data_IF_863640305531
#
_entry.id   IF_863640305531
#
_cell.length_a   1.000
_cell.length_b   1.000
_cell.length_c   1.000
_cell.angle_alpha   90.00
_cell.angle_beta   90.00
_cell.angle_gamma   90.00
#
_symmetry.space_group_name_H-M   'P 1'
#
loop_
_entity.id
_entity.type
_entity.pdbx_description
1 polymer ?
#
# COMPACT_ATOMS: atom_id res chain seq x y z
N UNK A 1 23.46 -33.80 3.15
CA UNK A 1 23.31 -32.80 4.81
C UNK A 1 24.55 -32.44 5.20
N UNK A 2 25.73 -33.04 4.92
CA UNK A 2 27.10 -32.05 5.19
C UNK A 2 27.73 -31.12 4.54
N UNK A 3 27.61 -31.54 3.07
CA UNK A 3 28.01 -31.09 1.90
C UNK A 3 26.80 -29.62 1.57
N UNK A 4 25.75 -29.61 2.42
CA UNK A 4 24.83 -28.57 2.03
C UNK A 4 25.01 -27.53 2.77
N UNK A 5 25.08 -27.85 4.71
CA UNK A 5 26.22 -27.47 5.62
C UNK A 5 27.19 -26.64 5.16
N UNK A 6 28.13 -27.28 4.93
CA UNK A 6 29.53 -26.49 4.18
C UNK A 6 28.96 -25.40 3.15
N UNK A 7 28.59 -25.80 2.10
CA UNK A 7 28.08 -25.01 1.01
C UNK A 7 27.30 -23.61 1.95
N UNK A 8 26.04 -23.97 2.83
CA UNK A 8 25.91 -23.19 3.79
C UNK A 8 26.74 -22.19 4.13
N UNK A 9 27.73 -22.90 4.53
CA UNK A 9 28.91 -22.28 5.83
C UNK A 9 29.71 -21.18 4.91
N UNK A 10 29.83 -21.33 4.10
CA UNK A 10 30.85 -20.98 2.72
C UNK A 10 30.43 -19.58 1.83
N UNK A 11 28.94 -20.12 1.93
CA UNK A 11 27.83 -18.70 1.28
C UNK A 11 28.11 -17.65 2.27
N UNK A 12 27.33 -18.17 3.93
CA UNK A 12 27.59 -17.22 4.79
C UNK A 12 28.72 -16.32 5.36
N UNK A 13 29.84 -16.89 5.45
CA UNK A 13 30.98 -16.33 5.24
C UNK A 13 31.46 -15.34 4.38
N UNK A 14 31.33 -15.74 2.72
CA UNK A 14 31.50 -14.93 1.52
C UNK A 14 30.35 -13.78 1.52
N UNK A 15 28.66 -14.10 2.21
CA UNK A 15 27.89 -13.54 2.48
C UNK A 15 28.32 -12.28 3.50
N UNK A 16 28.92 -12.12 4.64
CA UNK A 16 29.11 -11.90 6.34
C UNK A 16 30.78 -10.80 6.27
N UNK A 17 31.38 -10.51 4.91
CA UNK A 17 33.08 -10.96 4.93
C UNK A 17 33.03 -9.08 4.84
N UNK A 18 33.46 -8.39 5.71
CA UNK A 18 33.63 -7.30 6.60
C UNK A 18 33.94 -6.55 5.43
N UNK A 19 34.76 -6.62 4.78
CA UNK A 19 35.20 -5.75 4.06
C UNK A 19 34.39 -5.35 2.63
N UNK A 20 32.82 -6.05 2.30
CA UNK A 20 31.89 -5.84 1.43
C UNK A 20 31.06 -4.44 2.43
N UNK A 21 30.91 -4.65 3.75
CA UNK A 21 29.89 -3.75 4.44
C UNK A 21 29.80 -3.32 5.09
N UNK A 22 31.19 -2.85 5.62
CA UNK A 22 31.78 -2.04 6.47
C UNK A 22 33.22 -0.99 5.98
N UNK A 23 33.63 0.01 6.47
CA UNK A 23 33.95 0.69 6.21
C UNK A 23 35.65 0.70 6.46
N UNK A 24 36.29 0.86 5.59
CA UNK A 24 37.89 0.68 6.19
C UNK A 24 38.83 -0.91 6.48
N UNK A 25 39.16 -1.02 7.37
CA UNK A 25 39.78 -2.00 7.77
C UNK A 25 38.70 -2.68 9.74
N UNK A 26 37.57 -2.16 9.36
CA UNK A 26 37.17 -2.77 10.73
C UNK A 26 36.52 -3.98 10.30
N UNK A 27 36.12 -4.65 11.82
CA UNK A 27 35.30 -5.92 10.99
C UNK A 27 33.85 -5.98 12.19
N UNK A 28 33.53 -7.07 12.25
CA UNK A 28 32.07 -7.36 13.31
C UNK A 28 31.94 -7.80 14.51
N UNK A 29 33.70 -8.25 14.76
CA UNK A 29 34.25 -7.94 16.22
C UNK A 29 34.64 -6.54 16.78
N UNK A 30 34.33 -5.19 16.05
CA UNK A 30 35.14 -4.29 16.56
C UNK A 30 33.50 -3.54 16.76
N UNK A 31 32.41 -4.21 16.11
CA UNK A 31 30.87 -3.76 16.66
C UNK A 31 30.15 -4.48 17.58
N UNK A 32 30.89 -4.88 18.45
CA UNK A 32 30.13 -5.59 19.59
C UNK A 32 30.02 -4.55 20.78
N UNK A 33 28.88 -5.22 21.64
CA UNK A 33 28.45 -4.39 22.89
C UNK A 33 29.64 -4.54 23.85
N UNK A 34 30.36 -3.37 23.91
CA UNK A 34 31.77 -2.85 24.83
C UNK A 34 31.77 -1.65 24.96
N UNK A 35 32.61 -0.78 25.85
CA UNK A 35 32.94 0.54 26.61
C UNK A 35 32.16 1.45 26.20
N UNK A 36 30.57 0.54 27.01
CA UNK A 36 29.39 1.92 27.07
C UNK A 36 28.89 1.82 25.60
N UNK A 37 29.16 1.17 24.71
CA UNK A 37 27.97 1.30 23.40
C UNK A 37 27.39 0.11 23.39
N UNK A 38 26.52 0.24 22.81
CA UNK A 38 25.65 -0.75 22.69
C UNK A 38 24.88 -0.69 20.91
N UNK A 39 25.23 -2.19 20.37
CA UNK A 39 25.11 -2.22 19.07
C UNK A 39 23.93 -3.15 18.43
N UNK A 40 23.35 -2.68 17.42
CA UNK A 40 22.43 -3.23 16.56
C UNK A 40 23.22 -4.72 16.24
N UNK A 41 22.42 -5.57 16.34
CA UNK A 41 22.80 -7.30 16.11
C UNK A 41 21.62 -7.78 15.21
N UNK A 42 22.29 -8.51 14.06
CA UNK A 42 21.50 -8.91 13.30
C UNK A 42 20.54 -9.95 14.49
N UNK A 43 20.74 -10.71 15.06
CA UNK A 43 20.19 -11.73 15.95
C UNK A 43 19.08 -10.54 16.55
N UNK A 44 19.00 -9.44 17.04
CA UNK A 44 17.98 -8.72 17.13
C UNK A 44 16.45 -8.87 16.13
N UNK A 45 16.63 -8.73 14.89
CA UNK A 45 15.82 -9.01 13.95
C UNK A 45 15.20 -10.45 13.85
N UNK A 46 15.43 -11.03 14.59
CA UNK A 46 14.73 -12.41 15.01
C UNK A 46 13.61 -12.15 15.52
N UNK A 47 13.21 -11.44 16.85
CA UNK A 47 12.37 -10.89 17.21
C UNK A 47 11.25 -10.36 16.13
N UNK A 48 11.53 -9.77 15.81
CA UNK A 48 10.18 -9.14 14.53
C UNK A 48 9.21 -10.52 14.06
N UNK A 49 9.60 -11.66 14.17
CA UNK A 49 9.02 -13.22 13.66
C UNK A 49 8.11 -13.11 14.61
N UNK A 50 8.11 -13.32 16.22
CA UNK A 50 7.13 -13.81 16.77
C UNK A 50 6.22 -12.10 17.26
N UNK A 51 6.59 -11.16 17.14
CA UNK A 51 5.67 -9.52 16.79
C UNK A 51 5.32 -9.77 15.84
N UNK A 52 5.52 -10.00 14.61
CA UNK A 52 4.56 -9.78 13.61
C UNK A 52 3.54 -10.83 13.94
N UNK A 53 3.67 -12.13 14.49
CA UNK A 53 2.58 -12.69 14.85
C UNK A 53 1.40 -12.58 15.48
N UNK A 54 1.77 -11.47 16.92
CA UNK A 54 0.85 -10.85 17.89
C UNK A 54 0.38 -10.11 16.77
N UNK A 55 1.04 -9.33 16.15
CA UNK A 55 0.25 -8.30 14.99
C UNK A 55 -1.13 -8.95 14.50
N UNK A 56 -0.46 -10.04 14.12
CA UNK A 56 -1.87 -10.83 13.32
C UNK A 56 -2.79 -11.07 14.20
N UNK A 57 -2.69 -11.53 15.23
CA UNK A 57 -3.06 -11.49 16.26
C UNK A 57 -4.34 -10.75 17.12
N UNK A 58 -3.46 -9.66 17.12
CA UNK A 58 -4.03 -8.29 17.64
C UNK A 58 -4.76 -7.75 16.65
N UNK A 59 -4.56 -7.90 14.98
CA UNK A 59 -5.29 -7.37 13.92
C UNK A 59 -7.25 -8.28 13.79
N UNK A 60 -6.39 -9.63 14.50
CA UNK A 60 -7.82 -10.26 14.12
C UNK A 60 -8.56 -9.72 15.24
N UNK A 61 -8.38 -9.84 16.33
CA UNK A 61 -9.05 -9.38 17.39
C UNK A 61 -9.78 -7.65 17.03
N UNK A 62 -8.41 -6.61 16.91
CA UNK A 62 -9.50 -5.47 16.49
C UNK A 62 -10.16 -5.38 14.93
N UNK A 63 -10.03 -6.06 14.14
CA UNK A 63 -11.21 -6.21 13.57
C UNK A 63 -12.51 -6.75 13.44
N UNK A 64 -12.31 -7.60 14.35
CA UNK A 64 -13.58 -8.12 15.37
C UNK A 64 -14.51 -7.49 16.02
N UNK A 65 -13.76 -6.76 17.04
CA UNK A 65 -13.85 -6.05 18.05
C UNK A 65 -14.35 -4.57 18.34
N UNK A 66 -14.08 -4.04 17.32
CA UNK A 66 -13.29 -2.42 17.22
C UNK A 66 -13.52 -1.81 15.53
N UNK A 67 -12.95 -2.66 15.02
CA UNK A 67 -13.27 -2.15 13.10
C UNK A 67 -14.81 -2.89 12.62
N UNK A 68 -15.66 -3.68 12.93
CA UNK A 68 -16.73 -3.92 12.92
C UNK A 68 -17.59 -3.22 13.43
N UNK A 69 -18.06 -2.81 15.06
CA UNK A 69 -18.91 -2.22 15.09
C UNK A 69 -18.80 -0.63 14.84
N UNK A 70 -17.90 0.09 14.40
CA UNK A 70 -17.30 1.26 14.21
C UNK A 70 -17.96 1.41 12.64
N UNK A 71 -17.80 0.69 11.56
CA UNK A 71 -18.01 0.14 10.45
C UNK A 71 -20.03 0.40 10.39
N UNK A 72 -20.36 -0.51 11.33
CA UNK A 72 -21.90 -0.64 11.47
C UNK A 72 -22.26 0.85 11.61
N UNK A 73 -21.56 1.94 12.96
CA UNK A 73 -22.22 3.05 13.20
C UNK A 73 -22.12 3.76 11.99
N UNK A 74 -20.98 3.62 11.38
CA UNK A 74 -21.15 4.88 10.00
C UNK A 74 -21.65 3.94 8.87
N UNK A 75 -22.75 2.84 8.90
CA UNK A 75 -24.10 2.38 8.12
C UNK A 75 -22.91 1.66 6.90
N UNK A 76 -21.80 1.03 7.31
CA UNK A 76 -21.09 0.31 6.32
C UNK A 76 -21.65 -0.90 6.03
N UNK A 77 -22.40 -1.15 5.95
CA UNK A 77 -22.82 -3.08 6.01
C UNK A 77 -22.77 -3.80 4.89
N UNK A 78 -22.37 -5.00 4.87
CA UNK A 78 -22.26 -5.88 3.57
C UNK A 78 -23.34 -6.14 2.91
N UNK A 79 -23.50 -6.17 1.82
CA UNK A 79 -24.86 -6.30 1.20
C UNK A 79 -24.52 -8.27 0.71
N UNK A 80 -25.77 -8.88 0.66
CA UNK A 80 -26.20 -10.21 0.65
C UNK A 80 -25.24 -10.05 -0.77
N UNK A 81 -24.63 -11.14 -0.92
CA UNK A 81 -23.97 -11.40 -2.22
C UNK A 81 -24.72 -12.81 -2.67
N UNK A 82 -25.65 -12.71 -3.64
CA UNK A 82 -25.99 -13.69 -4.30
C UNK A 82 -25.15 -14.83 -4.98
N UNK A 83 -25.04 -16.17 -4.76
CA UNK A 83 -24.19 -17.15 -5.32
C UNK A 83 -25.15 -16.93 -6.88
N UNK A 84 -24.18 -17.58 -8.02
CA UNK A 84 -24.16 -17.90 -8.70
C UNK A 84 -25.44 -19.36 -9.33
N UNK A 85 -25.92 -19.57 -9.89
CA UNK A 85 -27.02 -20.71 -10.57
C UNK A 85 -25.51 -21.57 -10.92
N UNK A 86 -25.70 -22.71 -10.45
CA UNK A 86 -24.82 -23.51 -10.62
C UNK A 86 -24.46 -24.10 -12.03
N UNK A 87 -23.53 -24.08 -12.85
CA UNK A 87 -23.48 -24.35 -14.01
C UNK A 87 -22.03 -24.70 -14.45
N UNK A 88 -22.08 -25.77 -14.91
CA UNK A 88 -20.70 -26.55 -14.65
C UNK A 88 -19.77 -26.11 -16.31
N UNK A 89 -20.09 -25.59 -17.11
CA UNK A 89 -20.06 -25.44 -17.93
C UNK A 89 -19.33 -23.72 -18.37
N UNK A 90 -20.42 -23.28 -18.17
CA UNK A 90 -20.03 -21.42 -17.53
C UNK A 90 -18.62 -21.38 -17.00
N UNK A 91 -18.85 -22.34 -15.43
CA UNK A 91 -17.52 -22.19 -14.36
C UNK A 91 -16.32 -23.13 -14.78
N UNK A 92 -16.71 -24.26 -15.83
CA UNK A 92 -15.11 -24.43 -16.67
C UNK A 92 -14.71 -23.52 -17.64
N UNK A 93 -15.75 -22.47 -18.16
CA UNK A 93 -14.98 -21.68 -19.04
C UNK A 93 -14.29 -20.51 -18.23
N UNK A 94 -15.14 -19.90 -17.29
CA UNK A 94 -14.57 -19.23 -16.78
C UNK A 94 -13.31 -19.30 -15.67
N UNK A 95 -12.73 -20.67 -15.38
CA UNK A 95 -11.96 -21.26 -14.63
C UNK A 95 -10.42 -21.08 -15.86
N UNK A 96 -10.81 -21.42 -16.44
CA UNK A 96 -9.94 -22.20 -17.77
C UNK A 96 -9.38 -20.84 -18.88
N UNK A 97 -10.70 -20.44 -19.82
CA UNK A 97 -10.50 -19.70 -20.96
C UNK A 97 -10.74 -17.91 -20.56
N UNK A 98 -11.63 -17.73 -19.78
CA UNK A 98 -11.50 -15.93 -19.74
C UNK A 98 -12.86 -15.99 -18.45
N UNK A 99 -12.45 -14.88 -17.68
CA UNK A 99 -13.10 -14.24 -16.90
C UNK A 99 -14.34 -13.26 -17.63
N UNK A 100 -13.79 -13.07 -19.02
CA UNK A 100 -14.80 -11.83 -19.58
C UNK A 100 -14.55 -12.00 -21.05
N UNK A 101 -15.74 -13.31 -21.33
CA UNK A 101 -15.83 -13.85 -22.61
C UNK A 101 -16.13 -12.72 -24.26
N UNK A 102 -15.58 -12.99 -24.73
CA UNK A 102 -16.53 -12.29 -26.05
C UNK A 102 -17.70 -12.28 -26.60
N UNK A 103 -18.10 -12.03 -27.43
CA UNK A 103 -19.63 -11.93 -27.87
C UNK A 103 -19.93 -13.04 -28.45
N UNK A 104 -18.64 -13.72 -29.12
CA UNK A 104 -18.45 -14.94 -30.11
C UNK A 104 -19.01 -16.37 -29.16
N UNK A 105 -17.88 -15.90 -28.40
CA UNK A 105 -17.71 -16.83 -27.05
C UNK A 105 -18.84 -16.95 -26.10
N UNK A 106 -19.96 -15.84 -25.94
CA UNK A 106 -21.25 -15.97 -25.16
C UNK A 106 -22.25 -16.75 -26.15
N UNK A 107 -21.93 -16.71 -27.52
CA UNK A 107 -23.04 -17.02 -28.45
C UNK A 107 -22.85 -18.87 -28.53
N UNK A 108 -21.74 -19.18 -28.14
CA UNK A 108 -21.22 -20.61 -28.13
C UNK A 108 -21.46 -21.50 -26.73
N UNK A 109 -21.35 -20.30 -25.72
CA UNK A 109 -21.81 -21.09 -24.58
C UNK A 109 -23.54 -21.33 -24.69
N UNK A 110 -24.43 -20.00 -25.12
CA UNK A 110 -25.91 -20.36 -24.97
C UNK A 110 -25.82 -21.41 -25.69
N UNK A 111 -25.46 -21.96 -26.92
CA UNK A 111 -26.09 -23.30 -27.42
C UNK A 111 -25.84 -24.32 -26.32
N UNK A 112 -24.18 -24.48 -25.51
CA UNK A 112 -24.07 -25.57 -24.54
C UNK A 112 -24.95 -25.83 -23.52
N UNK A 113 -25.38 -24.60 -22.66
CA UNK A 113 -25.75 -24.29 -21.68
C UNK A 113 -27.40 -24.49 -22.06
N UNK A 114 -27.91 -24.50 -22.94
CA UNK A 114 -29.43 -24.05 -23.48
C UNK A 114 -30.39 -22.27 -22.64
N UNK A 115 -28.75 -21.24 -22.67
CA UNK A 115 -29.68 -20.20 -21.72
C UNK A 115 -29.68 -19.00 -22.66
N UNK A 116 -29.75 -18.11 -22.46
CA UNK A 116 -30.47 -16.66 -23.43
C UNK A 116 -28.51 -16.18 -22.89
N UNK A 117 -28.04 -15.18 -23.83
CA UNK A 117 -26.97 -14.09 -24.23
C UNK A 117 -27.23 -13.32 -23.16
N UNK A 118 -28.09 -12.85 -22.63
CA UNK A 118 -28.88 -11.91 -21.07
C UNK A 118 -28.64 -12.33 -20.09
N UNK A 119 -28.53 -14.04 -20.36
CA UNK A 119 -28.82 -15.23 -18.79
C UNK A 119 -27.08 -15.28 -18.81
N UNK A 120 -26.44 -16.15 -19.29
CA UNK A 120 -25.31 -16.14 -19.23
C UNK A 120 -24.52 -14.84 -19.63
N UNK A 121 -24.15 -13.87 -19.96
CA UNK A 121 -23.79 -12.29 -19.23
C UNK A 121 -23.72 -12.14 -17.91
N UNK A 122 -25.14 -11.94 -17.32
CA UNK A 122 -25.58 -12.01 -16.10
C UNK A 122 -25.07 -12.87 -15.25
N UNK A 123 -24.69 -13.67 -15.64
CA UNK A 123 -24.27 -15.15 -14.82
C UNK A 123 -22.56 -14.85 -14.79
N UNK A 124 -21.67 -14.51 -15.91
CA UNK A 124 -20.45 -14.22 -15.59
C UNK A 124 -19.99 -12.57 -14.95
N UNK A 125 -21.06 -12.20 -15.19
CA UNK A 125 -20.82 -10.70 -14.29
C UNK A 125 -21.11 -10.28 -12.70
N UNK A 126 -21.98 -11.54 -12.43
CA UNK A 126 -22.62 -12.22 -11.22
C UNK A 126 -21.50 -12.67 -10.39
N UNK A 127 -20.77 -13.66 -11.23
CA UNK A 127 -19.57 -15.00 -10.81
C UNK A 127 -18.17 -14.05 -10.50
N UNK A 128 -18.15 -13.10 -11.32
CA UNK A 128 -16.90 -12.47 -11.13
C UNK A 128 -17.11 -11.23 -9.96
N UNK A 129 -18.58 -10.71 -9.58
CA UNK A 129 -18.35 -10.12 -8.38
C UNK A 129 -18.39 -10.91 -6.94
N UNK A 130 -18.58 -12.44 -6.90
CA UNK A 130 -18.89 -12.91 -6.18
C UNK A 130 -17.31 -12.98 -5.54
N UNK A 131 -16.12 -13.09 -6.19
CA UNK A 131 -14.45 -13.51 -5.61
C UNK A 131 -14.02 -12.05 -5.41
N UNK A 132 -14.82 -10.65 -6.06
CA UNK A 132 -14.39 -9.78 -5.61
C UNK A 132 -14.87 -9.40 -4.08
N UNK A 133 -13.76 -8.66 -2.98
CA UNK A 133 -13.96 -8.51 -1.59
C UNK A 133 -15.24 -7.64 -1.19
N UNK A 134 -15.96 -7.59 -0.19
CA UNK A 134 -16.79 -6.83 0.19
C UNK A 134 -16.15 -5.62 1.03
N UNK A 135 -16.93 -4.53 1.00
CA UNK A 135 -16.35 -3.07 1.22
C UNK A 135 -16.45 -3.41 2.99
N UNK A 136 -16.80 -4.13 3.64
CA UNK A 136 -17.08 -4.40 5.02
C UNK A 136 -15.51 -4.85 4.77
N UNK A 137 -14.82 -6.13 4.45
CA UNK A 137 -13.49 -6.31 4.07
C UNK A 137 -12.71 -5.14 4.02
N UNK A 138 -12.62 -4.52 3.22
CA UNK A 138 -11.86 -3.39 2.66
C UNK A 138 -11.81 -2.50 3.54
N UNK A 139 -13.00 -2.03 4.69
CA UNK A 139 -13.24 -1.22 5.39
C UNK A 139 -12.16 -1.29 6.71
N UNK A 140 -12.80 -2.92 7.13
CA UNK A 140 -11.66 -3.46 8.16
C UNK A 140 -10.23 -3.29 7.99
N UNK A 141 -9.65 -3.86 6.74
CA UNK A 141 -8.27 -3.44 6.38
C UNK A 141 -7.39 -2.48 6.87
N UNK A 142 -8.03 -1.36 5.94
CA UNK A 142 -8.08 0.17 5.78
C UNK A 142 -7.52 0.38 7.82
N UNK A 143 -8.94 0.28 8.26
CA UNK A 143 -9.10 0.49 9.82
C UNK A 143 -7.85 -0.05 10.24
N UNK A 144 -7.53 -0.98 10.33
CA UNK A 144 -6.04 -1.37 11.09
C UNK A 144 -5.16 -1.06 11.05
N UNK A 145 -4.64 -0.27 9.28
CA UNK A 145 -3.44 0.52 9.09
C UNK A 145 -3.49 1.89 9.22
N UNK A 146 -4.45 2.32 9.56
CA UNK A 146 -5.06 3.81 9.60
C UNK A 146 -4.33 3.75 11.27
N UNK A 147 -5.01 2.80 12.15
CA UNK A 147 -5.03 3.01 13.71
C UNK A 147 -2.80 2.71 13.79
N UNK A 148 -2.58 1.71 13.04
CA UNK A 148 -1.08 1.63 13.07
C UNK A 148 -0.43 2.22 12.44
N UNK A 149 -0.27 3.33 11.39
CA UNK A 149 0.25 4.11 10.89
C UNK A 149 0.27 5.70 12.04
N UNK A 150 -0.79 6.06 12.06
CA UNK A 150 -1.01 6.78 13.46
C UNK A 150 -0.16 6.82 14.77
N UNK A 151 -0.32 5.57 14.98
CA UNK A 151 0.57 5.17 16.55
C UNK A 151 1.91 5.30 15.96
N UNK A 152 2.13 4.43 15.03
CA UNK A 152 4.23 4.37 14.65
C UNK A 152 4.44 5.94 14.55
N UNK A 153 4.08 7.10 13.56
CA UNK A 153 4.13 8.02 13.15
C UNK A 153 4.56 8.54 15.14
N UNK A 154 3.08 8.72 15.37
CA UNK A 154 3.07 9.92 17.13
C UNK A 154 4.29 9.12 17.60
N UNK A 155 4.69 7.60 17.89
CA UNK A 155 5.85 6.83 18.17
C UNK A 155 6.96 7.49 17.76
N UNK A 156 7.50 7.53 16.26
CA UNK A 156 8.36 7.85 15.79
C UNK A 156 8.94 9.32 15.91
N UNK A 157 7.92 10.62 15.76
CA UNK A 157 8.14 11.72 16.91
C UNK A 157 8.21 11.96 18.01
N UNK A 158 7.99 11.10 18.98
CA UNK A 158 8.55 10.53 20.47
C UNK A 158 9.69 10.13 20.25
N UNK A 159 9.89 9.38 19.65
CA UNK A 159 11.79 8.36 19.48
C UNK A 159 12.39 9.32 18.54
N UNK A 160 12.65 10.53 18.46
CA UNK A 160 12.91 11.07 17.79
C UNK A 160 12.98 12.98 17.66
N UNK A 161 12.55 13.22 18.65
CA UNK A 161 12.47 14.37 18.83
C UNK A 161 13.45 14.95 19.44
N UNK A 162 14.60 14.81 20.57
CA UNK A 162 15.19 15.26 21.22
C UNK A 162 16.55 14.67 20.70
N UNK A 163 16.40 14.35 19.70
CA UNK A 163 17.97 13.89 18.52
C UNK A 163 18.25 14.87 18.21
N UNK A 164 19.31 14.90 17.73
CA UNK A 164 20.03 15.88 16.87
C UNK A 164 19.98 16.08 15.47
N UNK A 165 20.14 14.80 15.34
CA UNK A 165 19.74 14.61 13.89
C UNK A 165 18.89 14.37 12.92
N UNK A 166 17.54 14.61 14.23
CA UNK A 166 16.29 15.11 13.90
C UNK A 166 16.33 16.73 13.23
N UNK A 167 16.85 17.33 13.48
CA UNK A 167 16.98 18.99 13.00
C UNK A 167 18.33 18.93 12.33
N UNK A 168 19.59 18.58 12.46
CA UNK A 168 20.29 18.53 11.44
C UNK A 168 21.16 17.40 10.72
N UNK A 169 20.58 17.23 9.88
CA UNK A 169 21.45 15.46 8.79
C UNK A 169 22.68 15.35 8.84
N UNK A 170 23.32 16.30 9.11
CA UNK A 170 25.35 16.42 9.37
C UNK A 170 25.11 15.67 10.22
N UNK A 171 24.58 15.42 11.80
CA UNK A 171 24.82 14.20 12.56
C UNK A 171 24.58 13.03 12.45
N UNK A 172 24.08 12.93 11.51
CA UNK A 172 23.51 11.44 10.98
C UNK A 172 25.01 10.94 11.04
N UNK A 173 25.96 10.98 10.58
CA UNK A 173 27.04 10.41 10.24
C UNK A 173 27.69 10.48 11.16
N UNK A 174 27.99 11.46 12.40
CA UNK A 174 28.61 11.96 13.55
C UNK A 174 28.76 10.10 14.14
N UNK A 175 30.29 10.32 14.47
CA UNK A 175 30.71 8.87 15.21
C UNK A 175 30.37 7.50 14.17
N UNK A 176 29.65 7.78 13.07
CA UNK A 176 29.33 6.37 12.15
C UNK A 176 30.79 5.83 11.82
N UNK A 177 31.13 4.22 12.33
CA UNK A 177 30.02 3.49 12.42
C UNK A 177 29.63 2.91 13.60
N UNK A 178 30.79 3.79 14.56
CA UNK A 178 30.25 3.34 16.24
C UNK A 178 29.30 4.21 16.84
N UNK A 179 28.30 4.01 16.35
CA UNK A 179 26.90 4.62 17.10
C UNK A 179 26.15 3.97 17.64
N UNK A 180 26.03 3.99 18.77
CA UNK A 180 25.14 3.60 20.15
C UNK A 180 24.15 3.61 19.48
N UNK A 181 23.11 2.37 19.59
CA UNK A 181 21.50 2.00 19.24
C UNK A 181 20.82 2.36 20.39
N UNK A 182 20.06 2.82 20.24
CA UNK A 182 19.20 4.26 21.79
C UNK A 182 18.17 3.02 22.13
N UNK A 183 17.61 2.42 22.81
CA UNK A 183 16.11 1.89 23.16
C UNK A 183 14.88 2.31 22.59
N UNK A 184 14.66 3.66 22.50
CA UNK A 184 13.58 4.06 21.48
C UNK A 184 13.51 3.74 19.98
N UNK A 185 14.92 3.72 19.57
CA UNK A 185 15.26 3.84 18.31
C UNK A 185 15.11 1.47 18.19
N UNK A 186 15.23 1.01 19.06
CA UNK A 186 15.25 -0.42 19.03
C UNK A 186 13.48 -0.84 18.89
N UNK A 187 12.77 -0.41 19.57
CA UNK A 187 11.39 -0.45 19.53
C UNK A 187 11.10 0.11 18.49
N UNK A 188 10.98 1.39 17.80
CA UNK A 188 10.61 1.62 16.79
C UNK A 188 11.04 0.96 15.65
N UNK A 189 12.11 0.77 15.57
CA UNK A 189 12.61 -0.39 14.43
C UNK A 189 11.77 -1.75 14.48
N UNK A 190 11.74 -2.49 15.74
CA UNK A 190 11.10 -3.78 15.50
C UNK A 190 10.00 -3.67 15.18
N UNK A 191 8.89 -2.78 15.93
CA UNK A 191 8.14 -2.53 15.70
C UNK A 191 7.26 -2.25 14.09
N UNK A 192 8.01 -1.11 13.25
CA UNK A 192 7.75 -0.96 12.12
C UNK A 192 7.75 -2.43 11.31
N UNK A 193 9.04 -3.42 11.64
CA UNK A 193 9.62 -3.99 11.04
C UNK A 193 9.03 -5.15 11.22
N UNK A 194 8.36 -5.88 12.44
CA UNK A 194 7.09 -6.76 12.62
C UNK A 194 6.07 -6.17 12.02
N UNK A 195 5.24 -5.23 11.96
CA UNK A 195 3.99 -4.76 11.39
C UNK A 195 4.29 -5.24 9.87
N UNK A 196 5.16 -4.61 9.04
CA UNK A 196 5.15 -4.71 7.80
C UNK A 196 5.73 -6.38 7.73
N UNK A 197 6.39 -6.97 8.14
CA UNK A 197 6.41 -8.58 8.43
C UNK A 197 4.81 -9.40 8.50
N UNK A 198 4.19 -8.85 9.33
CA UNK A 198 2.81 -9.10 9.14
C UNK A 198 2.00 -8.71 8.09
N UNK A 199 2.02 -8.09 7.04
CA UNK A 199 1.51 -7.71 6.08
C UNK A 199 1.95 -8.24 4.97
N UNK A 200 3.54 -8.57 4.73
CA UNK A 200 3.95 -9.45 3.75
C UNK A 200 2.97 -10.91 4.28
N UNK A 201 3.37 -11.65 5.30
CA UNK A 201 2.66 -12.84 5.99
C UNK A 201 1.15 -12.99 5.25
N UNK A 202 0.16 -12.01 5.25
CA UNK A 202 -0.68 -11.78 4.40
C UNK A 202 -1.46 -11.12 3.43
N UNK A 203 -0.11 -11.03 2.65
CA UNK A 203 -0.36 -10.47 0.96
C UNK A 203 -0.99 -11.65 0.11
N UNK A 204 -1.41 -12.81 0.53
CA UNK A 204 -2.25 -13.66 -0.40
C UNK A 204 -3.80 -13.70 -0.05
N UNK A 205 -3.92 -13.11 1.55
CA UNK A 205 -5.13 -13.45 1.78
C UNK A 205 -5.79 -11.87 1.95
N UNK A 206 -5.35 -10.85 1.66
CA UNK A 206 -5.77 -9.65 1.82
C UNK A 206 -6.28 -9.58 0.53
N UNK A 207 -6.65 -8.26 0.54
CA UNK A 207 -7.44 -7.44 -1.01
C UNK A 207 -6.46 -7.20 -2.24
N UNK A 208 -6.43 -8.32 -2.77
CA UNK A 208 -5.27 -7.88 -3.91
C UNK A 208 -5.91 -6.64 -4.89
N UNK A 209 -4.74 -5.54 -5.14
CA UNK A 209 -4.96 -3.94 -5.71
C UNK A 209 -4.57 -3.72 -6.99
N UNK A 210 -5.40 -2.70 -7.55
CA UNK A 210 -4.65 -2.94 -9.29
C UNK A 210 -2.88 -3.17 -9.11
N UNK A 211 -2.18 -2.45 -8.63
CA UNK A 211 -0.76 -2.14 -7.86
C UNK A 211 0.05 -2.95 -6.97
N UNK A 212 -0.86 -4.68 -7.01
CA UNK A 212 -0.08 -5.54 -6.44
C UNK A 212 1.13 -5.80 -6.33
N UNK A 213 1.64 -5.90 -8.12
CA UNK A 213 3.33 -6.31 -8.11
C UNK A 213 4.07 -5.49 -7.53
N UNK A 214 3.74 -4.17 -7.52
CA UNK A 214 4.33 -2.75 -7.38
C UNK A 214 4.75 -2.32 -5.51
N UNK A 215 3.19 -3.33 -5.59
CA UNK A 215 3.54 -3.32 -3.53
C UNK A 215 4.21 -4.75 -3.36
N UNK A 216 4.43 -5.53 -3.95
CA UNK A 216 5.35 -6.69 -3.86
C UNK A 216 6.59 -6.32 -3.52
N UNK A 217 6.99 -5.70 -4.97
CA UNK A 217 8.16 -5.08 -4.92
C UNK A 217 9.02 -3.60 -3.58
N UNK A 218 7.92 -3.32 -3.85
CA UNK A 218 8.10 -2.00 -2.38
C UNK A 218 8.49 -2.90 -1.22
N UNK A 219 7.05 -3.72 -0.86
CA UNK A 219 7.53 -4.63 0.89
C UNK A 219 9.20 -5.65 0.56
N UNK A 220 9.30 -5.53 -0.53
CA UNK A 220 10.66 -6.39 -0.32
C UNK A 220 11.92 -5.32 -0.36
N UNK A 221 12.09 -4.17 -0.95
CA UNK A 221 12.59 -2.95 -1.16
C UNK A 221 12.85 -2.81 0.31
N UNK A 222 11.26 -2.45 1.08
CA UNK A 222 11.39 -1.98 2.17
C UNK A 222 12.02 -2.96 3.65
N UNK A 223 11.44 -4.07 3.25
CA UNK A 223 12.19 -5.06 4.51
C UNK A 223 13.94 -4.88 4.20
N UNK A 224 14.66 -4.76 3.07
CA UNK A 224 15.79 -5.19 2.55
C UNK A 224 16.34 -3.81 3.45
N UNK A 225 15.61 -2.75 3.04
CA UNK A 225 16.41 -1.48 3.58
C UNK A 225 16.00 -1.42 5.21
N UNK A 226 14.43 -2.33 5.95
CA UNK A 226 15.12 -1.83 7.38
C UNK A 226 16.12 -2.77 8.21
N UNK A 227 15.94 -4.20 7.21
CA UNK A 227 17.24 -4.98 7.61
C UNK A 227 19.03 -5.06 7.22
N UNK A 228 19.00 -4.29 6.49
CA UNK A 228 20.11 -3.68 5.88
C UNK A 228 20.39 -2.58 6.89
N UNK A 229 19.64 -1.64 7.17
CA UNK A 229 20.25 -0.48 7.86
C UNK A 229 20.50 -0.65 9.40
N UNK A 230 19.12 -1.45 9.75
CA UNK A 230 19.86 -2.61 10.87
C UNK A 230 21.05 -2.63 11.19
N UNK A 231 21.57 -4.15 10.24
CA UNK A 231 22.86 -4.27 10.24
C UNK A 231 24.30 -3.54 10.31
N UNK A 232 24.13 -2.86 9.30
CA UNK A 232 24.61 -1.44 8.80
C UNK A 232 25.20 -0.22 10.01
N UNK A 233 24.11 -0.39 10.49
CA UNK A 233 24.64 0.30 12.06
C UNK A 233 23.78 1.80 11.49
N UNK A 234 23.17 2.13 10.38
CA UNK A 234 22.38 3.31 9.77
C UNK A 234 21.29 3.90 10.27
N UNK A 235 21.02 3.34 11.55
CA UNK A 235 19.80 3.16 12.27
C UNK A 235 19.42 4.77 12.10
N UNK A 236 19.76 5.66 12.33
CA UNK A 236 19.73 7.15 12.41
C UNK A 236 19.11 7.61 11.22
N UNK A 237 19.45 7.33 9.74
CA UNK A 237 18.87 7.09 8.73
C UNK A 237 17.67 6.57 8.38
N UNK A 238 17.49 5.32 8.45
CA UNK A 238 16.37 4.31 8.54
C UNK A 238 15.22 5.26 9.74
N UNK A 239 15.27 5.37 10.79
CA UNK A 239 14.47 6.54 11.61
C UNK A 239 13.74 7.09 11.03
N UNK A 240 14.39 7.70 10.48
CA UNK A 240 14.22 9.11 9.37
C UNK A 240 13.25 8.66 8.22
N UNK A 241 13.70 8.10 7.61
CA UNK A 241 12.95 7.15 6.29
C UNK A 241 12.04 6.78 6.47
N UNK A 242 11.20 5.67 8.10
CA UNK A 242 10.24 5.35 8.44
C UNK A 242 9.21 6.76 8.99
N UNK A 243 10.03 7.91 9.62
CA UNK A 243 8.85 8.51 9.93
C UNK A 243 8.22 9.62 8.77
N UNK A 244 9.01 10.04 7.52
CA UNK A 244 8.79 10.44 6.61
C UNK A 244 7.90 9.71 5.88
N UNK A 245 7.78 8.53 5.63
CA UNK A 245 7.13 7.53 5.16
C UNK A 245 5.60 7.57 5.71
N UNK A 246 5.86 6.99 7.21
CA UNK A 246 4.09 6.54 7.90
C UNK A 246 3.56 8.37 7.69
N UNK A 247 3.94 9.44 7.81
CA UNK A 247 3.19 10.49 7.29
C UNK A 247 2.51 11.02 6.19
N UNK A 248 2.41 10.35 5.64
CA UNK A 248 1.24 10.23 4.36
C UNK A 248 0.68 9.16 4.34
N UNK A 249 0.81 7.68 4.69
CA UNK A 249 -0.09 6.97 5.10
C UNK A 249 -1.30 6.47 5.89
N UNK A 250 -1.51 7.61 6.74
CA UNK A 250 -2.00 8.00 7.78
C UNK A 250 -3.42 9.21 7.08
N UNK A 251 -3.15 9.91 6.46
CA UNK A 251 -3.82 10.37 5.11
C UNK A 251 -5.10 9.76 4.39
N UNK A 252 -3.66 8.67 3.71
CA UNK A 252 -4.16 7.70 2.30
C UNK A 252 -5.38 6.83 3.02
N UNK A 253 -5.41 6.25 4.12
CA UNK A 253 -6.02 5.46 5.17
C UNK A 253 -7.26 5.94 5.12
N UNK A 254 -7.05 6.92 6.00
CA UNK A 254 -8.37 8.16 6.40
C UNK A 254 -9.11 8.23 4.97
N UNK A 255 -8.59 8.52 4.01
CA UNK A 255 -9.26 9.06 3.23
C UNK A 255 -10.38 7.88 2.40
N UNK A 256 -9.63 6.67 2.19
CA UNK A 256 -10.27 5.37 2.11
C UNK A 256 -11.77 4.87 2.99
N UNK A 257 -11.15 5.10 4.31
CA UNK A 257 -12.38 5.02 5.45
C UNK A 257 -13.45 6.23 4.67
N UNK A 258 -13.12 7.17 4.64
CA UNK A 258 -14.46 8.07 4.16
C UNK A 258 -14.84 7.84 3.21
N UNK A 259 -13.96 7.19 1.91
CA UNK A 259 -14.79 7.08 0.63
C UNK A 259 -15.98 5.45 1.12
N UNK A 260 -15.01 4.78 1.89
CA UNK A 260 -16.60 3.48 2.26
C UNK A 260 -17.30 4.04 3.00
N UNK A 261 -17.50 4.94 3.57
CA UNK A 261 -18.53 5.86 4.46
C UNK A 261 -19.41 6.36 3.47
N UNK A 262 -18.96 6.95 2.20
CA UNK A 262 -19.29 7.15 1.46
C UNK A 262 -19.52 9.09 1.61
N UNK A 263 -18.53 9.83 2.01
CA UNK A 263 -18.72 10.92 2.79
C UNK A 263 -17.64 11.76 1.91
N UNK A 264 -17.66 11.78 0.72
CA UNK A 264 -17.22 12.31 -0.63
C UNK A 264 -16.27 13.13 -0.68
N UNK A 265 -17.02 14.73 0.13
CA UNK A 265 -16.93 15.96 0.19
C UNK A 265 -15.39 15.78 1.18
N UNK A 266 -15.50 15.46 2.33
CA UNK A 266 -14.41 14.94 3.44
C UNK A 266 -13.22 13.78 2.71
N UNK A 267 -13.74 12.94 2.03
CA UNK A 267 -12.71 11.97 1.45
C UNK A 267 -11.83 12.83 0.33
N UNK A 268 -12.43 13.49 -0.62
CA UNK A 268 -11.82 14.51 -1.84
C UNK A 268 -10.73 15.33 -1.26
N UNK A 269 -11.36 16.33 0.58
CA UNK A 269 -10.70 17.15 0.67
C UNK A 269 -9.13 15.98 1.82
N UNK A 270 -9.42 15.45 2.03
CA UNK A 270 -8.16 14.41 3.18
C UNK A 270 -7.54 14.02 1.44
N UNK A 271 -7.69 13.63 0.68
CA UNK A 271 -7.06 13.56 -0.64
C UNK A 271 -6.19 14.08 -1.28
N UNK A 272 -6.93 15.37 -1.35
CA UNK A 272 -6.14 16.78 -1.66
C UNK A 272 -4.43 16.30 -1.19
N UNK A 273 -5.28 16.69 0.92
CA UNK A 273 -4.30 16.84 1.36
C UNK A 273 -3.00 15.43 1.73
N UNK A 274 -3.32 14.53 1.63
CA UNK A 274 -2.51 13.80 1.26
C UNK A 274 -1.85 13.39 0.08
N UNK A 275 -2.44 14.61 -0.92
CA UNK A 275 -1.11 14.43 -2.29
C UNK A 275 -0.30 15.12 -1.89
N UNK A 276 -0.34 16.06 -1.69
CA UNK A 276 0.57 17.53 -1.26
C UNK A 276 1.55 17.12 -0.03
N UNK A 277 1.35 16.01 0.56
CA UNK A 277 1.97 15.62 1.94
C UNK A 277 2.95 14.50 1.22
N UNK A 278 2.44 13.44 0.64
CA UNK A 278 2.75 12.55 -0.31
C UNK A 278 4.28 13.17 -1.14
N UNK A 279 3.23 14.44 -1.62
CA UNK A 279 5.24 14.66 -2.77
C UNK A 279 5.69 15.41 -1.84
N UNK A 280 5.85 16.26 -1.12
CA UNK A 280 6.70 16.92 -0.09
C UNK A 280 7.10 15.54 0.87
N UNK A 281 7.27 14.84 1.56
CA UNK A 281 7.74 13.69 2.15
C UNK A 281 8.66 12.67 1.17
N UNK A 282 7.38 12.29 0.23
CA UNK A 282 8.39 11.44 -0.50
C UNK A 282 9.62 11.89 -1.86
N UNK A 283 8.84 13.11 -2.40
CA UNK A 283 9.45 13.87 -3.58
C UNK A 283 10.24 14.97 -3.57
N UNK A 284 10.47 15.33 -2.38
CA UNK A 284 10.84 16.53 -1.90
C UNK A 284 12.05 16.64 -0.43
N UNK A 285 11.38 16.08 0.32
CA UNK A 285 12.63 15.67 1.53
C UNK A 285 13.36 14.32 1.11
N UNK A 286 12.40 13.11 0.73
CA UNK A 286 13.06 12.07 0.91
C UNK A 286 14.56 12.22 -0.23
N UNK A 287 14.28 12.54 -1.76
CA UNK A 287 15.70 12.64 -2.41
C UNK A 287 16.65 13.69 -2.18
N UNK A 288 15.99 14.71 -1.52
CA UNK A 288 16.69 16.55 -1.56
C UNK A 288 17.37 16.44 0.02
N UNK A 289 17.00 15.55 0.96
CA UNK A 289 17.21 15.84 2.41
C UNK A 289 18.17 14.43 2.58
N UNK A 290 17.41 13.33 2.74
CA UNK A 290 17.44 12.30 2.94
C UNK A 290 18.47 11.41 2.38
N UNK A 291 18.19 11.24 1.14
CA UNK A 291 18.97 10.07 0.03
C UNK A 291 20.52 11.33 -0.33
N UNK A 292 20.46 12.46 -0.38
CA UNK A 292 21.45 13.11 -0.65
C UNK A 292 22.31 13.11 0.47
N UNK A 293 21.94 13.30 1.81
CA UNK A 293 22.57 12.86 3.15
C UNK A 293 23.16 11.41 3.14
N UNK A 294 22.50 10.76 2.49
CA UNK A 294 23.08 8.85 2.24
C UNK A 294 24.17 8.99 1.49
N UNK A 295 24.46 9.95 0.57
CA UNK A 295 25.13 10.10 -0.77
C UNK A 295 26.12 11.18 -0.34
N UNK A 296 26.62 12.35 -0.04
CA UNK A 296 27.27 13.52 0.15
C UNK A 296 28.31 13.40 1.22
N UNK A 297 27.46 12.99 2.23
CA UNK A 297 28.06 13.52 3.80
C UNK A 297 29.03 11.57 4.20
N UNK A 298 28.78 10.87 4.18
CA UNK A 298 29.36 9.57 4.18
C UNK A 298 31.10 9.92 3.83
N UNK A 299 31.10 10.09 2.40
CA UNK A 299 32.42 9.76 1.70
C UNK A 299 33.37 11.20 2.34
N UNK A 300 32.82 12.16 3.17
CA UNK A 300 33.84 12.77 4.15
C UNK A 300 34.91 11.98 5.57
N UNK A 301 33.60 11.35 5.83
CA UNK A 301 34.15 10.29 7.22
C UNK A 301 34.91 9.14 6.25
N UNK A 302 34.47 8.22 5.49
CA UNK A 302 35.42 6.88 5.06
C UNK A 302 35.12 6.58 3.75
N UNK A 303 35.52 6.30 2.87
CA UNK A 303 36.21 5.30 1.52
C UNK A 303 34.75 4.74 1.18
N UNK A 304 34.25 5.03 0.23
CA UNK A 304 33.08 4.10 0.02
C UNK A 304 33.33 2.87 -0.39
N UNK A 305 32.27 2.15 0.10
CA UNK A 305 32.30 0.93 0.11
C UNK A 305 30.70 -0.24 -0.31
N UNK A 306 30.78 -1.57 -0.75
CA UNK A 306 30.04 -2.07 -1.19
C UNK A 306 28.29 -1.79 -0.43
N UNK A 307 28.51 -1.99 0.62
CA UNK A 307 26.92 -1.58 1.58
C UNK A 307 26.68 -0.44 1.24
N UNK A 308 27.66 0.67 1.02
CA UNK A 308 27.19 2.17 0.61
C UNK A 308 26.48 2.19 -0.48
N UNK A 309 27.06 1.54 -1.47
CA UNK A 309 26.34 1.68 -2.57
C UNK A 309 25.14 0.59 -2.79
N UNK A 310 24.92 -0.03 -2.19
CA UNK A 310 23.87 -1.43 -1.99
C UNK A 310 22.71 -0.10 -1.54
N UNK A 311 23.07 0.45 -0.61
CA UNK A 311 22.22 1.07 0.68
C UNK A 311 21.48 2.08 -0.01
N UNK A 312 22.16 2.87 -0.86
CA UNK A 312 21.77 3.83 -2.06
C UNK A 312 21.23 3.67 -2.96
N UNK A 313 21.53 2.66 -3.65
CA UNK A 313 20.94 1.93 -4.70
C UNK A 313 19.45 1.27 -4.46
N UNK A 314 18.96 1.12 -2.91
CA UNK A 314 18.21 0.31 -2.80
C UNK A 314 16.97 2.06 -1.91
N UNK A 315 17.89 2.92 -1.96
CA UNK A 315 16.91 4.29 -1.55
C UNK A 315 16.43 4.44 -3.07
N UNK A 316 16.93 4.50 -4.54
CA UNK A 316 17.04 4.77 -4.78
C UNK A 316 15.61 3.61 -5.80
N UNK A 317 15.82 2.81 -5.93
CA UNK A 317 14.70 2.07 -5.86
C UNK A 317 13.30 2.46 -5.56
N UNK A 318 13.37 2.85 -4.35
CA UNK A 318 12.55 2.98 -3.41
C UNK A 318 11.80 4.52 -4.36
N UNK A 319 12.73 5.44 -4.77
CA UNK A 319 12.28 6.38 -4.96
C UNK A 319 11.49 6.67 -6.72
N UNK A 320 12.11 5.34 -6.97
CA UNK A 320 11.32 5.29 -8.74
C UNK A 320 10.06 4.62 -8.32
N UNK A 321 9.69 3.81 -7.46
CA UNK A 321 8.25 3.44 -6.90
C UNK A 321 7.35 4.79 -6.50
N UNK A 322 7.81 5.20 -5.62
CA UNK A 322 7.25 6.55 -5.40
C UNK A 322 6.81 7.77 -6.82
N UNK A 323 8.08 7.77 -7.21
CA UNK A 323 7.80 8.66 -8.00
C UNK A 323 5.96 7.82 -9.31
N UNK A 324 6.30 6.43 -9.93
CA UNK A 324 5.47 5.51 -10.24
C UNK A 324 4.01 6.34 -9.46
N UNK A 325 4.02 6.02 -8.32
CA UNK A 325 2.51 6.41 -7.24
C UNK A 325 2.45 7.54 -7.12
N UNK A 326 2.96 8.53 -7.38
CA UNK A 326 3.09 10.11 -7.27
C UNK A 326 2.11 10.59 -8.83
N UNK A 327 2.42 9.76 -10.15
CA UNK A 327 2.05 10.05 -11.24
C UNK A 327 0.31 9.52 -11.38
N UNK A 328 0.28 8.45 -10.81
CA UNK A 328 -1.10 7.83 -10.24
C UNK A 328 -2.13 8.43 -9.33
N UNK A 329 -1.33 9.37 -8.64
CA UNK A 329 -2.04 10.46 -7.34
C UNK A 329 -2.19 11.81 -8.16
N UNK A 330 -1.57 12.08 -8.43
CA UNK A 330 -1.54 13.26 -9.47
C UNK A 330 -2.87 13.16 -10.85
N UNK A 331 -2.77 11.83 -11.40
CA UNK A 331 -3.74 11.61 -12.57
C UNK A 331 -5.18 11.78 -11.62
N UNK A 332 -5.51 10.94 -11.01
CA UNK A 332 -6.59 11.40 -10.11
C UNK A 332 -7.46 12.67 -9.33
N UNK A 333 -5.87 13.44 -9.01
CA UNK A 333 -6.00 14.49 -8.39
C UNK A 333 -6.81 15.62 -9.70
N UNK A 334 -5.87 15.36 -10.79
CA UNK A 334 -6.71 15.96 -11.78
C UNK A 334 -8.09 15.90 -12.52
N UNK A 335 -7.88 14.19 -12.40
CA UNK A 335 -9.50 13.91 -12.69
C UNK A 335 -10.58 14.67 -12.08
N UNK A 336 -10.49 14.89 -10.59
CA UNK A 336 -10.95 15.63 -9.53
C UNK A 336 -11.49 16.69 -9.49
N UNK A 337 -10.42 17.14 -10.08
CA UNK A 337 -10.09 19.57 -10.29
C UNK A 337 -10.76 19.66 -11.64
N UNK A 338 -10.60 18.73 -12.72
CA UNK A 338 -10.91 19.04 -14.17
C UNK A 338 -12.02 18.31 -14.38
N UNK A 339 -12.68 17.35 -14.00
CA UNK A 339 -14.29 16.78 -14.04
C UNK A 339 -14.14 15.95 -15.80
N UNK A 340 -13.83 15.04 -15.93
CA UNK A 340 -13.86 14.46 -17.48
C UNK A 340 -13.30 15.72 -18.37
N UNK A 341 -11.76 15.92 -18.71
CA UNK A 341 -11.05 16.49 -19.45
C UNK A 341 -11.33 15.32 -20.78
N UNK A 342 -12.61 15.25 -21.02
CA UNK A 342 -12.74 15.14 -22.87
C UNK A 342 -12.40 13.87 -23.77
N UNK A 343 -13.60 12.49 -23.63
CA UNK A 343 -13.94 11.84 -24.90
C UNK A 343 -12.20 12.31 -26.03
N UNK A 344 -11.15 11.95 -26.18
CA UNK A 344 -10.91 10.88 -27.58
C UNK A 344 -9.67 10.00 -27.16
N UNK A 345 -9.69 8.46 -27.57
CA UNK A 345 -8.89 7.64 -27.68
C UNK A 345 -9.79 6.52 -26.44
N UNK A 346 -10.66 6.67 -26.40
CA UNK A 346 -11.97 5.66 -25.79
C UNK A 346 -11.97 4.63 -27.16
N UNK A 347 -11.58 3.28 -27.24
CA UNK A 347 -12.05 2.22 -28.09
C UNK A 347 -11.17 0.98 -27.63
N UNK A 348 -11.01 0.64 -26.66
CA UNK A 348 -11.33 -0.51 -26.17
C UNK A 348 -11.23 -1.11 -24.92
N UNK A 349 -11.85 -1.58 -23.91
CA UNK A 349 -11.65 -2.08 -22.88
C UNK A 349 -12.29 -1.71 -21.22
N UNK A 350 -13.28 -0.56 -21.42
CA UNK A 350 -13.38 -0.23 -20.10
C UNK A 350 -15.16 -0.01 -19.46
N UNK A 351 -15.62 -1.75 -20.19
CA UNK A 351 -16.74 -2.21 -19.77
C UNK A 351 -17.35 -3.08 -18.51
N UNK A 352 -15.83 -3.67 -17.94
CA UNK A 352 -15.60 -4.61 -16.62
C UNK A 352 -15.35 -3.77 -14.82
N UNK A 353 -15.54 -2.36 -15.24
CA UNK A 353 -14.88 -1.37 -14.12
C UNK A 353 -15.89 -0.69 -13.50
N UNK A 354 -17.31 -0.21 -14.52
CA UNK A 354 -18.27 0.18 -14.19
C UNK A 354 -19.39 -0.37 -13.41
N UNK A 355 -19.13 -1.11 -12.27
CA UNK A 355 -19.68 -1.29 -11.01
C UNK A 355 -19.23 -1.73 -9.46
N UNK A 356 -17.59 -0.85 -9.41
CA UNK A 356 -17.46 -0.60 -7.76
C UNK A 356 -17.38 0.41 -7.77
N UNK A 357 -18.84 1.21 -7.33
CA UNK A 357 -18.71 2.61 -6.40
C UNK A 357 -17.67 3.87 -7.03
N UNK A 358 -17.80 3.95 -8.42
CA UNK A 358 -17.74 5.55 -8.81
C UNK A 358 -18.95 6.15 -9.24
N UNK A 359 -19.48 7.68 -8.18
CA UNK A 359 -20.53 7.91 -8.86
C UNK A 359 -21.81 7.86 -8.39
N UNK A 360 -21.99 7.72 -7.41
CA UNK A 360 -23.53 8.10 -6.32
C UNK A 360 -24.35 9.34 -7.04
N UNK A 361 -24.22 9.26 -7.93
CA UNK A 361 -25.44 10.69 -8.21
C UNK A 361 -26.81 10.15 -8.98
N UNK A 362 -27.27 9.65 -7.83
CA UNK A 362 -29.29 9.65 -8.05
C UNK A 362 -29.92 11.05 -8.28
N UNK A 363 -30.05 11.27 -9.14
CA UNK A 363 -31.17 12.52 -9.01
C UNK A 363 -32.20 12.74 -8.04
N UNK A 364 -32.19 13.78 -8.00
CA UNK A 364 -33.53 14.21 -6.63
C UNK A 364 -34.23 15.34 -7.15
N UNK A 365 -34.94 15.23 -7.93
CA UNK A 365 -36.56 15.56 -7.69
C UNK A 365 -36.64 17.54 -7.59
N UNK A 366 -36.77 17.92 -8.38
CA UNK A 366 -37.27 19.20 -8.59
C UNK A 366 -38.62 18.80 -9.13
N UNK A 367 -39.77 18.86 -8.39
CA UNK A 367 -41.20 18.60 -8.34
C UNK A 367 -41.61 19.96 -8.86
N UNK A 368 -41.82 20.38 -10.42
CA UNK A 368 -42.88 21.07 -10.47
C UNK A 368 -44.40 20.70 -11.44
N UNK A 369 -45.18 20.17 -10.36
CA UNK A 369 -46.38 19.58 -10.63
C UNK A 369 -47.03 20.49 -11.61
N UNK A 370 -47.58 20.32 -12.85
CA UNK A 370 -48.55 21.13 -13.47
C UNK A 370 -49.57 20.25 -13.93
N UNK A 371 -50.33 19.69 -13.23
CA UNK A 371 -51.30 18.50 -13.98
C UNK A 371 -52.93 19.81 -14.04
N UNK A 372 -52.75 19.45 -15.60
CA UNK A 372 -54.17 20.29 -16.07
C UNK A 372 -54.86 18.59 -17.14
N UNK A 373 -55.45 18.27 -16.90
CA UNK A 373 -56.46 17.31 -17.78
C UNK A 373 -57.63 18.27 -18.69
N UNK A 374 -57.84 18.09 -19.83
CA UNK A 374 -58.69 18.28 -20.62
C UNK A 374 -58.66 17.61 -21.89
N UNK A 375 -59.95 16.67 -21.96
CA UNK A 375 -60.15 15.98 -22.83
C UNK A 375 -60.96 16.80 -24.15
N UNK A 376 -60.75 16.17 -25.17
CA UNK A 376 -62.12 16.63 -26.47
C UNK A 376 -61.60 16.86 -27.83
N UNK A 377 -61.67 16.40 -28.74
CA UNK A 377 -61.72 16.38 -30.24
C UNK A 377 -61.37 17.04 -30.79
N UNK A 378 -60.87 16.74 -31.77
CA UNK A 378 -61.57 16.92 -33.03
C UNK A 378 -60.57 18.40 -33.85
N UNK A 379 -60.34 17.77 -35.12
CA UNK A 379 -60.37 18.64 -36.61
C UNK A 379 -59.17 19.52 -36.87
N UNK A 380 -58.39 18.68 -38.54
CA UNK A 380 -58.41 19.82 -39.19
C UNK A 380 -57.12 20.12 -39.66
N UNK A 381 -56.37 19.66 -40.28
CA UNK A 381 -56.00 20.30 -42.10
C UNK A 381 -54.75 21.58 -41.84
N UNK A 382 -53.67 21.37 -42.33
CA UNK A 382 -53.11 22.48 -43.74
C UNK A 382 -52.09 23.34 -42.74
N UNK A 383 -50.91 23.55 -44.50
CA UNK A 383 -50.26 24.52 -44.85
C UNK A 383 -49.42 24.89 -43.45
N UNK A 384 -47.99 25.36 -43.54
CA UNK A 384 -46.95 25.42 -45.22
C UNK A 384 -45.53 25.20 -45.10
#
# INVERSE_FOLDING_TARGET
MEKIAIMIGTISEWFWWDRLWLPGNLTWADLKDGEGFVYARASHLYATVPFAIVFLVVRYLFERLLATPLAALLGITEKPRYKVEHNPVLEHYFSTKSKHPRQADIDGLCKKCSWSSRKVERWFRRRRNQDRPGVLKKFREVSWRLVFYLAAFVGGIIALYDKPWFYNLREMWNGYPRQSMLDSQYWYYIVEMSFYLSLVLRITFDVKRKDFKEQIIHHWATLTLLAFSWCGNYIRVGTLVMLIHDSSDILLESAKIFNYAKWEKTCNGIFVVFAAVFIITRLIIFPFWIIHCTWVYPPDHYPPFFGYYFFNFMLVILLMLHTFWAFLILRMVKMFLFGSLTKDERSDNEEDDEEDGETSVTEDNDRHVKVTNGCGAGGGANHH
#
